data_IF_401726265255
#
_entry.id   IF_401726265255
#
_cell.length_a   1.000
_cell.length_b   1.000
_cell.length_c   1.000
_cell.angle_alpha   90.00
_cell.angle_beta   90.00
_cell.angle_gamma   90.00
#
_symmetry.space_group_name_H-M   'P 1'
#
loop_
_entity.id
_entity.type
_entity.pdbx_description
1 polymer ?
#
# COMPACT_ATOMS: atom_id res chain seq x y z
N UNK A 1 -14.74 -5.24 0.96
CA UNK A 1 -13.53 -5.61 0.80
C UNK A 1 -13.86 -6.95 1.80
N UNK A 2 -14.49 -7.53 1.38
CA UNK A 2 -14.41 -9.51 1.77
C UNK A 2 -13.30 -9.62 1.60
N UNK A 3 -13.20 -10.33 0.46
CA UNK A 3 -11.88 -11.02 -0.15
C UNK A 3 -10.71 -10.93 0.05
N UNK A 4 -10.19 -9.60 0.50
CA UNK A 4 -8.76 -8.96 0.88
C UNK A 4 -8.76 -9.26 2.54
N UNK A 5 -9.92 -9.20 2.89
CA UNK A 5 -9.88 -9.68 4.42
C UNK A 5 -9.69 -10.94 5.09
N UNK A 6 -10.54 -11.69 3.92
CA UNK A 6 -10.47 -13.17 4.16
C UNK A 6 -9.06 -14.02 3.60
N UNK A 7 -8.10 -13.62 2.91
CA UNK A 7 -6.94 -13.99 2.43
C UNK A 7 -6.29 -13.89 3.82
N UNK A 8 -6.14 -12.15 4.08
CA UNK A 8 -5.12 -11.78 5.69
C UNK A 8 -5.54 -12.99 6.40
N UNK A 9 -6.62 -13.05 7.02
CA UNK A 9 -7.19 -13.78 7.94
C UNK A 9 -6.49 -15.22 7.56
N UNK A 10 -6.81 -16.17 6.48
CA UNK A 10 -5.97 -17.52 6.46
C UNK A 10 -4.93 -17.13 6.28
N UNK A 11 -4.26 -15.93 5.50
CA UNK A 11 -2.48 -15.79 5.40
C UNK A 11 -2.29 -16.12 7.33
N UNK A 12 -2.52 -15.78 8.32
CA UNK A 12 -2.38 -15.11 9.44
C UNK A 12 -2.63 -16.66 10.17
N UNK A 13 -3.86 -17.49 10.16
CA UNK A 13 -4.04 -18.67 10.02
C UNK A 13 -2.88 -19.46 10.07
N UNK A 14 -2.87 -19.78 8.63
CA UNK A 14 -1.47 -20.65 8.40
C UNK A 14 -0.13 -20.28 9.00
N UNK A 15 0.23 -18.77 9.32
CA UNK A 15 1.68 -18.44 9.48
C UNK A 15 1.78 -18.23 10.89
N UNK A 16 0.91 -18.45 11.53
CA UNK A 16 0.56 -17.94 13.46
C UNK A 16 0.78 -16.39 13.13
N UNK A 17 0.58 -16.16 14.59
CA UNK A 17 0.14 -14.80 15.32
C UNK A 17 1.78 -14.08 15.63
N UNK A 18 2.73 -14.86 15.53
CA UNK A 18 3.81 -14.20 16.01
C UNK A 18 5.12 -13.86 14.76
N UNK A 19 4.43 -13.75 13.49
CA UNK A 19 5.28 -13.63 12.38
C UNK A 19 4.23 -12.06 12.07
N UNK A 20 5.38 -11.53 11.39
CA UNK A 20 4.82 -10.02 10.75
C UNK A 20 4.03 -10.20 9.54
N UNK A 21 3.05 -9.26 9.39
CA UNK A 21 2.15 -9.06 8.12
C UNK A 21 2.38 -8.33 7.00
N UNK A 22 3.03 -8.85 5.88
CA UNK A 22 3.48 -7.52 4.55
C UNK A 22 2.51 -8.09 3.76
N UNK A 23 2.02 -6.55 3.14
CA UNK A 23 1.30 -6.86 2.27
C UNK A 23 1.94 -6.29 0.92
N UNK A 24 1.68 -6.90 -0.29
CA UNK A 24 2.57 -6.73 -1.65
C UNK A 24 0.94 -6.48 -2.54
N UNK A 25 1.08 -5.05 -3.50
CA UNK A 25 -0.17 -4.67 -4.37
C UNK A 25 0.36 -4.37 -5.28
N UNK A 26 0.06 -5.42 -6.76
CA UNK A 26 0.14 -4.92 -7.91
C UNK A 26 -1.07 -4.29 -8.74
N UNK A 27 -0.81 -2.98 -9.44
CA UNK A 27 -1.59 -2.69 -10.15
C UNK A 27 -3.02 -2.20 -9.43
N UNK A 28 -4.28 -2.52 -9.53
CA UNK A 28 -5.27 -2.71 -9.10
C UNK A 28 -5.69 -3.58 -7.30
N UNK A 29 -4.24 -4.14 -7.05
CA UNK A 29 -4.18 -4.84 -6.21
C UNK A 29 -3.37 -4.24 -4.83
N UNK A 30 -2.97 -3.03 -5.36
CA UNK A 30 -2.35 -1.95 -4.77
C UNK A 30 -3.36 -1.00 -4.20
N UNK A 31 -4.47 -0.60 -4.58
CA UNK A 31 -5.76 0.04 -4.26
C UNK A 31 -6.16 -0.80 -2.98
N UNK A 32 -6.42 -2.29 -3.05
CA UNK A 32 -6.72 -3.10 -2.07
C UNK A 32 -6.46 -3.27 -0.66
N UNK A 33 -4.59 -3.30 -0.82
CA UNK A 33 -3.16 -3.31 0.36
C UNK A 33 -3.99 -1.98 0.79
N UNK A 34 -4.04 -0.81 0.09
CA UNK A 34 -4.19 0.85 0.91
C UNK A 34 -5.13 0.85 1.75
N UNK A 35 -6.17 0.37 0.79
CA UNK A 35 -7.90 0.43 1.85
C UNK A 35 -7.96 -0.73 2.87
N UNK A 36 -6.90 -1.94 2.92
CA UNK A 36 -7.20 -2.52 3.74
C UNK A 36 -6.63 -2.50 4.94
N UNK A 37 -4.78 -1.50 4.84
CA UNK A 37 -4.34 -0.76 5.55
C UNK A 37 -4.70 -0.03 6.39
N UNK A 38 -5.85 1.19 5.92
CA UNK A 38 -5.96 2.22 6.16
C UNK A 38 -7.52 1.34 7.71
N UNK A 39 -8.12 0.91 6.81
CA UNK A 39 -8.99 0.10 7.99
C UNK A 39 -8.76 -0.39 9.12
N UNK A 40 -7.50 -1.05 8.96
CA UNK A 40 -6.73 -1.80 9.90
C UNK A 40 -5.74 -1.03 11.25
N UNK A 41 -6.18 0.26 10.58
CA UNK A 41 -5.80 1.58 11.48
C UNK A 41 -6.92 1.89 12.41
N UNK A 42 -8.05 1.91 11.87
CA UNK A 42 -9.26 2.15 12.42
C UNK A 42 -9.53 1.27 13.30
N UNK A 43 -9.67 0.08 12.61
CA UNK A 43 -10.51 -1.21 13.26
C UNK A 43 -9.78 -2.05 14.18
N UNK A 44 -9.46 -2.27 15.45
CA UNK A 44 -8.52 -3.06 16.10
C UNK A 44 -8.76 -4.45 15.82
N UNK A 45 -9.73 -4.85 15.41
CA UNK A 45 -9.87 -6.56 14.70
C UNK A 45 -9.42 -6.83 14.19
N UNK A 46 -8.19 -5.92 13.16
CA UNK A 46 -7.48 -6.14 11.73
C UNK A 46 -6.44 -6.41 11.78
N UNK A 47 -5.60 -6.94 11.37
CA UNK A 47 -4.14 -7.42 11.36
C UNK A 47 -3.55 -5.80 10.94
N UNK A 48 -3.02 -5.41 11.59
CA UNK A 48 -1.78 -4.58 11.27
C UNK A 48 -0.95 -4.70 10.41
N UNK A 49 -1.06 -3.93 8.93
CA UNK A 49 0.40 -4.66 8.46
C UNK A 49 1.84 -3.89 8.80
N UNK A 50 3.21 -4.26 9.44
CA UNK A 50 3.62 -3.73 9.50
C UNK A 50 4.37 -3.06 8.42
N UNK A 51 4.28 -3.60 6.87
CA UNK A 51 4.62 -3.40 5.92
C UNK A 51 3.96 -3.22 4.71
N UNK A 52 3.86 -2.31 3.84
CA UNK A 52 2.81 -2.48 2.45
C UNK A 52 4.02 -2.13 1.24
N UNK A 53 4.29 -2.78 0.13
CA UNK A 53 4.79 -2.41 -0.88
C UNK A 53 3.64 -2.75 -2.00
N UNK A 54 3.86 -1.49 -3.17
CA UNK A 54 3.16 -1.03 -4.11
C UNK A 54 3.94 -0.90 -5.25
N UNK A 55 3.64 -2.33 -6.49
CA UNK A 55 4.12 -1.89 -7.61
C UNK A 55 2.97 -1.65 -8.90
N UNK A 56 3.19 -0.77 -9.23
CA UNK A 56 2.54 0.17 -10.55
C UNK A 56 1.32 0.36 -9.99
N UNK A 57 0.65 1.01 -8.47
CA UNK A 57 -0.26 0.63 -8.13
C UNK A 57 -1.55 1.53 -8.89
N UNK A 58 -2.01 1.60 -9.19
CA UNK A 58 -3.84 2.26 -10.20
C UNK A 58 -4.58 3.05 -8.61
N UNK A 59 -3.67 3.35 -8.36
CA UNK A 59 -4.08 4.44 -7.22
C UNK A 59 -3.57 5.40 -7.92
N UNK A 60 -4.38 6.43 -8.42
CA UNK A 60 -3.89 7.63 -9.10
C UNK A 60 -2.71 8.28 -8.02
N UNK A 61 -2.25 8.37 -9.08
CA UNK A 61 -0.65 9.55 -8.20
C UNK A 61 -1.45 10.81 -8.21
N UNK A 62 -2.45 10.87 -8.11
CA UNK A 62 -3.14 12.48 -8.47
C UNK A 62 -4.56 13.10 -7.73
N UNK A 63 -5.28 12.22 -6.83
CA UNK A 63 -6.79 12.22 -6.90
C UNK A 63 -6.50 12.58 -4.60
N UNK A 64 -5.48 12.23 -4.03
CA UNK A 64 -4.86 11.97 -2.46
C UNK A 64 -4.24 12.92 -2.60
N UNK A 65 -2.93 13.30 -3.52
CA UNK A 65 -1.98 13.92 -3.35
C UNK A 65 -2.16 15.51 -3.75
N UNK A 66 -3.23 15.86 -4.40
CA UNK A 66 -3.92 16.79 -4.48
C UNK A 66 -4.89 18.03 -3.80
N UNK A 67 -5.50 16.75 -2.43
CA UNK A 67 -6.18 17.05 -1.36
C UNK A 67 -5.09 17.55 -0.33
N UNK A 68 -3.83 16.47 -0.39
CA UNK A 68 -3.35 16.83 0.75
C UNK A 68 -2.62 18.13 0.95
N UNK A 69 -2.50 18.89 -0.55
CA UNK A 69 -1.81 20.27 -0.84
C UNK A 69 -2.82 21.26 -0.01
N UNK A 70 -4.30 20.97 -0.21
CA UNK A 70 -5.01 21.75 -0.14
C UNK A 70 -5.78 21.55 1.86
N UNK A 71 -5.26 20.81 2.21
CA UNK A 71 -5.59 20.49 3.40
C UNK A 71 -4.90 20.76 4.66
N UNK A 72 -3.66 21.74 4.26
CA UNK A 72 -2.57 22.11 5.24
C UNK A 72 -3.41 23.11 6.29
N UNK A 73 -4.26 22.52 6.88
CA UNK A 73 -4.28 22.48 8.36
C UNK A 73 -5.12 21.72 9.08
N UNK A 74 -4.70 21.61 10.59
CA UNK A 74 -3.55 21.23 11.43
C UNK A 74 -4.33 19.62 11.69
N UNK A 75 -3.69 18.19 11.85
CA UNK A 75 -3.31 17.56 12.99
C UNK A 75 -3.25 16.09 12.24
N UNK A 76 -1.83 15.92 13.05
CA UNK A 76 -1.56 14.56 13.48
C UNK A 76 -1.53 13.43 12.53
N UNK A 77 -0.67 12.95 11.83
CA UNK A 77 -0.19 12.18 11.04
C UNK A 77 1.27 12.17 10.82
N UNK A 78 2.79 11.97 11.54
CA UNK A 78 3.49 11.98 11.39
C UNK A 78 4.27 10.27 11.95
N UNK A 79 4.30 9.91 10.51
CA UNK A 79 5.12 8.49 10.31
C UNK A 79 5.45 8.12 8.80
N UNK A 80 4.05 8.70 7.75
CA UNK A 80 4.33 8.09 6.86
C UNK A 80 4.78 8.95 6.02
N UNK A 81 5.08 10.21 6.03
CA UNK A 81 5.52 11.23 5.37
C UNK A 81 6.86 11.35 4.69
N UNK A 82 8.19 10.17 5.73
CA UNK A 82 8.89 10.32 5.19
C UNK A 82 8.86 9.27 4.28
N UNK A 83 8.27 8.17 3.92
CA UNK A 83 7.78 7.45 3.08
C UNK A 83 8.03 7.41 1.30
N UNK A 84 7.29 8.96 1.25
CA UNK A 84 6.60 9.40 0.26
C UNK A 84 7.94 9.99 -0.61
N UNK A 85 9.38 10.54 0.14
CA UNK A 85 10.76 10.79 -0.46
C UNK A 85 11.43 10.08 -0.93
N UNK A 86 11.38 8.47 -1.38
CA UNK A 86 12.58 7.94 -2.05
C UNK A 86 11.97 7.29 -2.89
N UNK A 87 10.79 7.36 -3.41
CA UNK A 87 10.35 6.69 -4.43
C UNK A 87 10.09 7.45 -6.15
N UNK A 88 10.71 8.66 -5.60
CA UNK A 88 10.62 9.50 -7.15
C UNK A 88 11.55 9.01 -8.12
N UNK A 89 11.38 8.15 -9.16
CA UNK A 89 12.42 8.30 -10.45
C UNK A 89 11.36 7.56 -10.93
N UNK A 90 10.27 7.49 -11.62
CA UNK A 90 9.64 6.66 -13.09
C UNK A 90 10.28 7.54 -13.80
N UNK A 91 12.10 7.26 -14.18
CA UNK A 91 12.69 7.36 -15.30
C UNK A 91 12.50 6.46 -16.85
N UNK A 92 11.55 6.59 -17.21
CA UNK A 92 10.64 6.22 -18.24
C UNK A 92 11.90 6.19 -19.57
N UNK A 93 12.80 5.17 -20.14
CA UNK A 93 13.89 4.74 -21.04
C UNK A 93 13.18 4.13 -21.69
N UNK A 94 12.37 4.48 -23.46
CA UNK A 94 11.68 3.39 -24.26
C UNK A 94 12.46 2.56 -24.90
N UNK A 95 13.51 2.46 -24.51
CA UNK A 95 14.61 1.21 -25.14
C UNK A 95 15.15 0.06 -24.77
N UNK A 96 14.20 -1.01 -24.71
CA UNK A 96 15.09 -1.95 -24.97
C UNK A 96 14.03 -3.23 -24.67
N UNK A 97 13.16 -3.81 -26.10
CA UNK A 97 12.66 -4.64 -26.35
C UNK A 97 14.42 -5.94 -26.38
N UNK A 98 14.27 -7.10 -26.54
CA UNK A 98 15.09 -8.58 -26.82
C UNK A 98 15.86 -8.81 -25.35
N UNK A 99 15.12 -10.36 -24.88
CA UNK A 99 14.79 -11.48 -25.79
C UNK A 99 14.54 -12.25 -24.61
N UNK A 100 13.31 -12.98 -24.74
CA UNK A 100 12.94 -14.64 -24.58
C UNK A 100 13.91 -14.84 -24.51
N UNK A 101 14.37 -15.61 -23.35
CA UNK A 101 15.04 -17.04 -23.03
C UNK A 101 14.62 -17.25 -21.36
#
# INVERSE_FOLDING_TARGET
>A
MAATRLAIREAKRLAGDDVPLHIVGFSNGGALAMKYTLDALDDPRLTKPQRVVLISPMIGVTSFARFAGIAGWPAIFPAFAKAAWLGIVPEFNPFKYNSFR
#
